data_IF_581400821027
#
_entry.id   IF_581400821027
#
_cell.length_a   1.000
_cell.length_b   1.000
_cell.length_c   1.000
_cell.angle_alpha   90.00
_cell.angle_beta   90.00
_cell.angle_gamma   90.00
#
_symmetry.space_group_name_H-M   'P 1'
#
loop_
_entity.id
_entity.type
_entity.pdbx_description
1 polymer ?
#
# COMPACT_ATOMS: atom_id res chain seq x y z
N UNK A 1 4.54 14.04 0.38
CA UNK A 1 2.81 13.83 0.66
C UNK A 1 2.29 14.11 2.09
N UNK A 2 1.48 15.01 2.07
CA UNK A 2 0.66 15.43 3.23
C UNK A 2 -0.57 14.04 3.01
N UNK A 3 -0.82 13.82 4.82
CA UNK A 3 -2.07 13.21 5.65
C UNK A 3 -3.33 14.24 5.34
N UNK A 4 -4.28 13.25 5.05
CA UNK A 4 -5.24 13.64 4.51
C UNK A 4 -6.52 13.49 6.07
N UNK A 5 -5.65 13.04 7.25
CA UNK A 5 -6.28 12.53 8.41
C UNK A 5 -5.28 13.14 9.64
N UNK A 6 -5.81 13.21 10.81
CA UNK A 6 -4.85 13.47 11.61
C UNK A 6 -3.93 12.42 11.82
N UNK A 7 -2.56 12.34 12.70
CA UNK A 7 -2.16 10.83 13.33
C UNK A 7 -3.09 10.00 14.08
N UNK A 8 -3.82 10.32 14.74
CA UNK A 8 -4.74 9.91 15.96
C UNK A 8 -5.84 8.96 15.42
N UNK A 9 -6.41 10.06 14.15
CA UNK A 9 -7.75 9.05 13.72
C UNK A 9 -7.68 8.07 13.05
N UNK A 10 -6.36 6.88 13.31
CA UNK A 10 -6.21 5.70 12.87
C UNK A 10 -6.28 4.49 14.20
N UNK A 11 -6.29 5.37 15.40
CA UNK A 11 -6.73 4.34 16.61
C UNK A 11 -7.68 3.63 16.75
N UNK A 12 -7.79 2.65 17.22
CA UNK A 12 -6.50 1.95 17.53
C UNK A 12 -5.67 0.76 16.90
N UNK A 13 -6.42 1.30 15.25
CA UNK A 13 -5.24 0.03 14.67
C UNK A 13 -3.98 0.46 14.37
N UNK A 14 -3.55 1.75 14.05
CA UNK A 14 -2.15 1.87 13.95
C UNK A 14 -2.31 3.20 14.74
N UNK A 15 -1.41 3.66 15.93
CA UNK A 15 -0.99 4.06 16.77
C UNK A 15 -0.49 5.55 16.31
N UNK A 16 -0.60 6.75 16.89
CA UNK A 16 0.05 7.98 16.67
C UNK A 16 1.38 7.98 16.90
N UNK A 17 2.34 7.19 17.46
CA UNK A 17 3.78 6.44 17.80
C UNK A 17 4.10 5.58 15.97
N UNK A 18 3.56 5.11 15.56
CA UNK A 18 3.56 4.19 14.43
C UNK A 18 3.83 5.35 13.53
N UNK A 19 2.81 6.15 12.83
CA UNK A 19 2.63 7.14 12.40
C UNK A 19 3.59 8.34 12.20
N UNK A 20 4.10 8.93 13.01
CA UNK A 20 4.91 9.75 13.23
C UNK A 20 6.30 8.81 12.97
N UNK A 21 7.13 8.05 13.19
CA UNK A 21 7.91 7.06 12.88
C UNK A 21 7.29 6.96 11.57
N UNK A 22 6.61 6.01 10.73
CA UNK A 22 6.17 5.57 9.59
C UNK A 22 6.30 6.64 8.57
N UNK A 23 5.65 7.48 8.51
CA UNK A 23 5.46 8.92 7.72
C UNK A 23 6.10 9.59 7.85
N UNK A 24 6.42 9.90 9.32
CA UNK A 24 6.80 11.29 9.39
C UNK A 24 8.38 11.06 9.62
N UNK A 25 8.94 9.89 9.69
CA UNK A 25 10.66 9.78 9.38
C UNK A 25 11.15 8.95 8.32
N UNK A 26 10.24 7.42 8.35
CA UNK A 26 11.01 6.74 7.43
C UNK A 26 10.72 7.17 5.66
N UNK A 27 9.21 7.15 5.27
CA UNK A 27 8.71 8.10 3.64
C UNK A 27 9.39 8.89 4.22
N UNK A 28 9.75 9.80 5.10
CA UNK A 28 10.69 11.56 4.48
C UNK A 28 11.90 10.63 4.23
N UNK A 29 12.91 9.67 4.79
CA UNK A 29 14.08 9.24 4.34
C UNK A 29 14.04 9.08 3.35
N UNK A 30 13.51 8.35 2.25
CA UNK A 30 13.45 8.15 1.42
C UNK A 30 13.13 9.06 0.30
N UNK A 31 11.92 9.83 0.39
CA UNK A 31 11.93 11.41 -0.28
C UNK A 31 13.69 11.76 -0.32
N UNK A 32 14.21 12.07 0.92
CA UNK A 32 14.96 12.94 0.75
C UNK A 32 16.78 12.08 0.00
N UNK A 33 16.67 10.90 0.41
CA UNK A 33 17.36 10.02 -0.10
C UNK A 33 17.38 10.19 -2.02
N UNK A 34 15.88 10.01 -2.43
CA UNK A 34 15.76 9.76 -3.84
C UNK A 34 15.91 11.27 -4.00
N UNK A 35 15.98 12.57 -3.37
CA UNK A 35 16.34 14.09 -3.98
C UNK A 35 17.77 13.98 -4.57
N UNK A 36 18.34 13.09 -3.19
CA UNK A 36 19.76 13.37 -3.70
C UNK A 36 20.35 12.59 -4.34
N UNK A 37 19.83 11.89 -5.15
CA UNK A 37 20.00 10.70 -6.32
C UNK A 37 19.54 11.03 -7.87
N UNK A 38 18.79 12.04 -7.53
CA UNK A 38 18.20 12.64 -9.08
C UNK A 38 19.29 13.38 -9.92
N UNK A 39 19.63 14.28 -9.00
CA UNK A 39 20.36 15.39 -9.86
C UNK A 39 21.67 14.61 -10.93
N UNK A 40 21.82 14.74 -12.28
CA UNK A 40 22.35 14.36 -13.32
C UNK A 40 22.12 12.83 -13.74
N UNK A 41 20.73 12.16 -12.92
CA UNK A 41 20.33 10.55 -13.41
C UNK A 41 19.55 10.68 -14.47
N UNK A 42 19.03 11.62 -15.13
CA UNK A 42 17.79 11.57 -16.30
C UNK A 42 16.66 11.48 -15.44
N UNK A 43 16.32 11.51 -14.27
CA UNK A 43 14.56 11.14 -14.29
C UNK A 43 13.84 12.50 -13.04
N UNK A 44 15.14 13.58 -13.76
CA UNK A 44 14.79 14.60 -12.92
C UNK A 44 13.33 15.35 -12.47
N UNK A 45 13.02 15.26 -13.99
CA UNK A 45 10.84 15.76 -14.45
C UNK A 45 10.16 14.55 -14.19
N UNK A 46 10.93 13.21 -14.13
CA UNK A 46 9.93 12.00 -14.19
C UNK A 46 9.04 11.58 -13.17
N UNK A 47 7.93 11.50 -13.33
CA UNK A 47 6.97 10.75 -12.29
C UNK A 47 7.72 9.75 -11.30
N UNK A 48 6.82 9.47 -10.47
CA UNK A 48 7.38 8.18 -9.32
C UNK A 48 7.09 6.65 -9.79
N UNK A 49 6.04 6.52 -10.89
CA UNK A 49 6.09 5.67 -11.70
C UNK A 49 6.76 5.35 -12.91
N UNK A 50 6.90 6.76 -13.68
CA UNK A 50 8.08 6.12 -14.90
C UNK A 50 9.63 5.80 -14.44
N UNK A 51 9.84 6.25 -13.17
CA UNK A 51 11.05 6.26 -12.11
C UNK A 51 10.82 4.41 -11.90
N UNK A 52 10.01 4.38 -11.21
CA UNK A 52 9.93 3.00 -10.68
C UNK A 52 9.82 1.94 -11.81
N UNK A 53 9.72 2.27 -12.96
CA UNK A 53 9.23 1.39 -14.50
C UNK A 53 10.60 1.25 -14.78
N UNK A 54 11.55 2.40 -14.70
CA UNK A 54 12.50 2.86 -16.00
C UNK A 54 13.96 2.60 -15.10
N UNK A 55 13.95 2.96 -13.62
CA UNK A 55 15.27 3.10 -13.17
C UNK A 55 15.61 1.64 -12.49
N UNK A 56 17.07 1.63 -11.74
CA UNK A 56 17.92 0.75 -11.29
C UNK A 56 18.42 1.58 -9.94
N UNK A 57 18.65 0.10 -9.03
CA UNK A 57 19.31 0.67 -7.70
C UNK A 57 18.62 1.31 -6.68
N UNK A 58 19.33 2.35 -6.53
CA UNK A 58 19.27 3.13 -5.16
C UNK A 58 18.06 4.25 -5.01
N UNK A 59 17.97 4.39 -6.78
CA UNK A 59 16.71 5.41 -7.42
C UNK A 59 15.47 4.80 -7.12
N UNK A 60 15.67 3.34 -7.78
CA UNK A 60 14.51 2.70 -7.64
C UNK A 60 14.00 2.15 -6.31
N UNK A 61 14.83 2.30 -5.73
CA UNK A 61 14.41 1.71 -4.33
C UNK A 61 13.62 2.89 -3.59
N UNK A 62 14.46 4.01 -3.33
CA UNK A 62 13.65 5.00 -2.77
C UNK A 62 12.34 5.29 -3.16
N UNK A 63 12.13 5.19 -4.97
CA UNK A 63 11.03 5.73 -5.56
C UNK A 63 10.32 4.75 -5.58
N UNK A 64 10.29 3.41 -5.52
CA UNK A 64 9.26 2.29 -4.76
C UNK A 64 8.78 2.62 -3.86
N UNK A 65 9.98 2.79 -2.89
CA UNK A 65 8.99 2.99 -1.53
C UNK A 65 8.01 4.24 -0.94
N UNK A 66 8.78 5.40 -2.10
CA UNK A 66 7.81 6.29 -1.73
C UNK A 66 6.20 6.46 -2.54
N UNK A 67 6.18 6.11 -3.75
CA UNK A 67 5.18 5.03 -4.43
C UNK A 67 4.14 4.51 -3.54
N UNK A 68 4.43 3.52 -3.02
CA UNK A 68 4.60 2.39 -2.21
C UNK A 68 3.33 2.90 -1.02
N UNK A 69 4.05 4.02 -0.55
CA UNK A 69 3.96 4.38 0.91
C UNK A 69 2.89 5.75 1.14
N UNK A 70 3.12 6.19 -0.59
CA UNK A 70 1.95 6.92 -0.90
C UNK A 70 0.33 6.75 -1.26
N UNK A 71 0.78 5.51 -1.93
CA UNK A 71 -0.35 4.63 -2.02
C UNK A 71 -1.56 3.85 -0.79
N UNK A 72 -0.42 3.67 -0.05
CA UNK A 72 -0.94 3.11 1.55
C UNK A 72 -1.19 3.91 2.40
N UNK A 73 -0.51 5.33 2.51
CA UNK A 73 -1.05 5.92 3.62
C UNK A 73 -2.24 7.21 2.88
N UNK A 74 -2.74 7.02 1.88
CA UNK A 74 -3.57 7.87 0.98
C UNK A 74 -4.76 6.73 0.70
N UNK A 75 -4.81 5.57 1.51
CA UNK A 75 -5.90 4.79 1.63
C UNK A 75 -6.91 4.75 3.07
N UNK A 76 -6.60 5.29 3.70
CA UNK A 76 -6.84 5.29 5.10
C UNK A 76 -7.93 6.04 5.50
N UNK A 77 -8.38 5.88 6.58
CA UNK A 77 -9.83 7.11 7.35
C UNK A 77 -10.16 6.40 9.01
N UNK A 78 -10.87 6.86 9.40
CA UNK A 78 -10.92 6.57 10.73
C UNK A 78 -11.67 5.35 10.62
N UNK A 79 -11.41 4.81 11.63
CA UNK A 79 -12.32 3.43 11.53
C UNK A 79 -13.74 3.36 11.74
N UNK A 80 -14.36 2.53 10.84
CA UNK A 80 -15.36 1.89 10.42
C UNK A 80 -16.10 1.06 10.96
N UNK A 81 -17.34 1.15 11.47
CA UNK A 81 -18.33 -0.20 11.56
C UNK A 81 -18.97 -0.58 9.77
N UNK A 82 -18.90 -1.92 10.01
CA UNK A 82 -19.43 -2.28 8.54
C UNK A 82 -18.55 -1.86 7.55
N UNK A 83 -17.56 -1.67 7.50
CA UNK A 83 -16.45 -1.06 5.87
C UNK A 83 -16.46 -1.90 5.13
N UNK A 84 -16.99 -1.82 4.12
CA UNK A 84 -16.96 -2.51 3.23
C UNK A 84 -16.80 -2.01 1.35
N UNK A 85 -16.42 -2.25 0.65
CA UNK A 85 -16.90 -1.67 -0.60
C UNK A 85 -18.10 -1.69 -1.05
N UNK A 86 -17.99 -1.04 -2.30
CA UNK A 86 -19.44 -1.07 -3.33
C UNK A 86 -19.49 -1.10 -4.62
N UNK A 87 -20.80 -0.96 -5.23
CA UNK A 87 -20.67 -0.31 -6.38
C UNK A 87 -19.53 -1.60 -7.49
N UNK A 88 -19.00 -1.02 -8.38
CA UNK A 88 -18.21 -1.79 -9.30
C UNK A 88 -17.21 -2.52 -8.66
N UNK A 89 -17.01 -2.13 -7.60
CA UNK A 89 -15.35 -2.56 -7.36
C UNK A 89 -16.29 -3.93 -6.47
N UNK A 90 -17.42 -3.68 -5.55
CA UNK A 90 -18.20 -4.92 -5.28
C UNK A 90 -18.48 -6.06 -5.70
N UNK A 91 -19.02 -5.68 -7.67
CA UNK A 91 -19.18 -6.26 -8.49
C UNK A 91 -17.85 -6.88 -8.71
N UNK A 92 -16.71 -6.77 -8.59
CA UNK A 92 -15.65 -6.94 -9.20
C UNK A 92 -14.59 -8.04 -8.08
N UNK A 93 -15.31 -7.93 -6.80
CA UNK A 93 -14.58 -9.00 -5.93
C UNK A 93 -15.86 -10.02 -5.97
N UNK A 94 -16.58 -10.21 -6.02
CA UNK A 94 -17.47 -11.17 -6.41
C UNK A 94 -16.96 -12.01 -7.65
N UNK A 95 -17.10 -11.13 -8.77
CA UNK A 95 -16.29 -11.69 -10.01
C UNK A 95 -15.46 -12.62 -9.82
N UNK A 96 -14.25 -12.00 -9.63
CA UNK A 96 -13.00 -12.35 -9.50
C UNK A 96 -12.65 -13.49 -8.26
N UNK A 97 -13.62 -13.81 -7.38
CA UNK A 97 -12.99 -14.07 -5.86
C UNK A 97 -13.88 -14.77 -5.47
N UNK A 98 -15.29 -14.61 -6.38
CA UNK A 98 -16.75 -15.39 -5.64
C UNK A 98 -17.31 -14.35 -4.57
N UNK A 99 -16.34 -13.86 -3.80
CA UNK A 99 -17.15 -13.33 -2.34
C UNK A 99 -16.02 -11.82 -1.82
N UNK A 100 -16.20 -10.69 -1.15
CA UNK A 100 -15.74 -10.13 -0.67
C UNK A 100 -14.84 -10.62 0.53
N UNK A 101 -15.48 -11.50 1.31
CA UNK A 101 -14.55 -12.88 2.56
C UNK A 101 -13.67 -13.17 1.60
N UNK A 102 -13.80 -14.16 0.88
CA UNK A 102 -13.01 -14.92 0.38
C UNK A 102 -11.88 -14.03 -0.28
N UNK A 103 -12.12 -13.04 -1.25
CA UNK A 103 -10.74 -11.48 -1.60
C UNK A 103 -10.01 -11.38 -0.31
N UNK A 104 -10.87 -11.15 0.76
CA UNK A 104 -10.14 -10.86 2.18
C UNK A 104 -9.07 -11.88 2.58
N UNK A 105 -9.87 -13.11 2.83
CA UNK A 105 -8.89 -14.14 3.29
C UNK A 105 -7.72 -14.64 2.40
N UNK A 106 -7.61 -14.57 1.09
CA UNK A 106 -6.84 -14.62 0.03
C UNK A 106 -5.53 -13.56 0.25
N UNK A 107 -6.29 -12.30 0.20
CA UNK A 107 -5.38 -11.06 0.66
C UNK A 107 -4.14 -11.22 2.02
N UNK A 108 -5.01 -11.19 3.35
CA UNK A 108 -4.13 -11.92 4.33
C UNK A 108 -3.15 -12.74 4.06
N UNK A 109 -3.97 -13.72 3.92
CA UNK A 109 -3.19 -15.15 3.48
C UNK A 109 -1.66 -14.74 2.97
N UNK A 110 -1.72 -14.25 2.03
CA UNK A 110 -1.06 -13.81 1.01
C UNK A 110 0.49 -12.55 1.60
N UNK A 111 -0.06 -11.77 2.53
CA UNK A 111 -0.03 -10.82 3.06
C UNK A 111 1.03 -11.09 3.88
N UNK A 112 0.47 -12.17 5.25
CA UNK A 112 1.13 -13.32 6.12
C UNK A 112 2.56 -14.15 6.00
N UNK A 113 2.14 -14.56 4.77
CA UNK A 113 3.12 -15.52 3.97
C UNK A 113 3.97 -14.74 3.27
N UNK A 114 3.91 -13.67 2.91
CA UNK A 114 5.60 -13.22 2.17
C UNK A 114 6.23 -13.39 3.16
N UNK A 115 7.22 -14.13 2.74
CA UNK A 115 8.78 -14.56 3.22
C UNK A 115 9.46 -12.57 3.18
N UNK A 116 10.07 -12.08 4.61
CA UNK A 116 11.22 -11.33 4.64
C UNK A 116 9.95 -9.84 4.54
N UNK A 117 10.47 -8.94 4.06
CA UNK A 117 9.56 -7.39 3.82
C UNK A 117 9.65 -7.40 2.39
N UNK A 118 7.94 -6.41 2.51
CA UNK A 118 7.62 -6.53 0.88
C UNK A 118 5.97 -6.02 1.50
N UNK A 119 5.07 -5.96 0.06
CA UNK A 119 4.09 -5.21 0.26
C UNK A 119 3.40 -6.86 -0.29
N UNK A 120 1.65 -6.85 0.03
CA UNK A 120 0.65 -7.49 -0.33
C UNK A 120 -0.31 -6.40 -0.81
N UNK A 121 -1.08 -6.85 -2.73
CA UNK A 121 -1.36 -5.91 -3.43
C UNK A 121 -2.78 -6.17 -3.79
N UNK A 122 -3.89 -5.31 -3.94
CA UNK A 122 -4.37 -5.28 -5.01
C UNK A 122 -4.43 -4.61 -6.59
N UNK A 123 -4.30 -4.86 -7.44
CA UNK A 123 -4.52 -4.70 -8.54
C UNK A 123 -5.44 -4.36 -9.68
N UNK A 124 -5.73 -4.22 -10.69
CA UNK A 124 -6.64 -4.26 -11.62
C UNK A 124 -5.25 -4.14 -12.94
N UNK A 125 -5.85 -5.18 -13.72
CA UNK A 125 -5.33 -5.24 -14.72
C UNK A 125 -6.09 -4.28 -15.96
N UNK A 126 -5.98 -4.29 -17.61
CA UNK A 126 -6.35 -3.66 -18.23
C UNK A 126 -7.56 -3.99 -19.29
N UNK A 127 -7.78 -4.64 -18.84
CA UNK A 127 -9.66 -5.60 -18.36
C UNK A 127 -10.34 -5.18 -17.13
N UNK A 128 -9.82 -4.52 -16.62
CA UNK A 128 -10.58 -4.84 -15.03
C UNK A 128 -10.85 -5.52 -14.15
N UNK A 129 -9.83 -6.66 -14.35
CA UNK A 129 -9.59 -7.94 -13.78
C UNK A 129 -9.20 -7.67 -12.51
N UNK A 130 -8.92 -8.24 -11.56
CA UNK A 130 -8.35 -8.18 -10.11
C UNK A 130 -7.53 -9.13 -9.89
N UNK A 131 -6.45 -8.55 -9.32
CA UNK A 131 -5.21 -9.79 -8.70
C UNK A 131 -4.41 -9.38 -7.37
N UNK A 132 -4.14 -10.54 -6.68
CA UNK A 132 -3.45 -10.21 -5.18
C UNK A 132 -2.15 -10.73 -5.75
N UNK A 133 -0.91 -9.48 -5.46
CA UNK A 133 0.32 -10.09 -5.87
C UNK A 133 0.97 -9.63 -4.51
N UNK A 134 2.07 -10.40 -4.51
CA UNK A 134 3.43 -10.20 -3.16
C UNK A 134 4.38 -9.60 -4.01
N UNK A 135 4.88 -8.56 -3.47
CA UNK A 135 5.70 -7.63 -4.21
C UNK A 135 6.99 -7.64 -3.01
N UNK A 136 8.11 -7.99 -3.24
CA UNK A 136 9.40 -8.07 -2.26
C UNK A 136 9.97 -6.55 -2.38
N UNK A 137 10.43 -6.04 -0.81
CA UNK A 137 11.09 -4.76 -1.15
C UNK A 137 10.43 -3.36 -1.78
N UNK A 138 11.07 -3.23 -2.43
CA UNK A 138 10.18 -1.84 -2.84
C UNK A 138 9.60 -2.12 -4.13
N UNK A 139 9.11 -2.89 -4.74
CA UNK A 139 8.80 -3.48 -6.00
C UNK A 139 7.20 -2.97 -5.47
N UNK A 140 6.70 -3.22 -6.88
CA UNK A 140 5.87 -2.21 -7.07
C UNK A 140 4.61 -2.86 -8.53
N UNK A 141 3.63 -3.38 -8.21
CA UNK A 141 2.74 -4.06 -9.66
C UNK A 141 2.44 -3.03 -11.24
N UNK A 142 2.97 -1.41 -10.66
CA UNK A 142 3.49 -1.23 -12.06
C UNK A 142 4.04 -1.11 -12.97
N UNK A 143 4.98 -1.98 -12.60
CA UNK A 143 6.43 -2.47 -12.87
C UNK A 143 5.82 -3.80 -14.07
N UNK A 144 4.83 -4.11 -13.81
CA UNK A 144 3.93 -5.36 -14.43
C UNK A 144 2.69 -4.74 -15.47
N UNK A 145 2.93 -4.24 -15.68
CA UNK A 145 1.53 -3.04 -16.16
C UNK A 145 0.09 -3.34 -15.66
N UNK A 146 0.35 -3.45 -14.12
CA UNK A 146 -0.93 -3.70 -12.92
C UNK A 146 -1.20 -1.86 -12.55
N UNK A 147 -2.83 -1.80 -12.67
CA UNK A 147 -2.92 -0.80 -11.98
C UNK A 147 -3.30 -0.98 -10.47
N UNK A 148 -2.27 -0.48 -9.06
CA UNK A 148 -2.48 -0.55 -8.21
C UNK A 148 -3.70 -0.16 -7.56
N UNK A 149 -4.29 -0.83 -6.58
CA UNK A 149 -5.71 -0.63 -6.17
C UNK A 149 -5.80 -0.10 -4.50
N UNK A 150 -5.20 -1.52 -3.85
CA UNK A 150 -4.80 -1.55 -2.54
C UNK A 150 -3.85 -1.91 -2.17
N UNK A 151 -3.08 -1.68 -0.92
CA UNK A 151 -1.88 -2.07 -0.63
C UNK A 151 -1.65 -2.65 1.09
N UNK A 152 -1.20 -3.56 1.76
CA UNK A 152 -0.87 -3.35 2.72
C UNK A 152 0.99 -4.00 3.18
N UNK A 153 1.46 -3.03 3.64
CA UNK A 153 2.48 -2.77 4.08
C UNK A 153 2.72 -4.33 5.03
N UNK A 154 3.61 -4.94 4.62
CA UNK A 154 4.36 -6.10 5.34
C UNK A 154 5.74 -6.09 5.73
N UNK A 155 6.24 -4.67 5.75
CA UNK A 155 7.83 -4.43 6.58
C UNK A 155 7.42 -4.51 8.03
N UNK A 156 8.36 -5.06 8.80
CA UNK A 156 8.07 -4.68 10.43
C UNK A 156 8.20 -3.29 11.01
N UNK A 157 8.47 -2.84 10.22
CA UNK A 157 8.60 -0.96 10.90
C UNK A 157 7.06 -0.30 10.62
N UNK A 158 6.36 -0.94 9.65
CA UNK A 158 4.96 -0.66 9.66
C UNK A 158 4.29 -1.10 10.73
N UNK A 159 4.21 -2.57 11.58
CA UNK A 159 3.64 -2.89 12.57
C UNK A 159 4.31 -3.19 13.46
N UNK A 160 5.61 -3.11 14.17
CA UNK A 160 6.15 -3.66 15.27
C UNK A 160 6.09 -3.24 16.46
N UNK A 161 5.73 -1.45 16.49
CA UNK A 161 5.09 -0.83 17.68
C UNK A 161 3.96 -1.32 18.53
N UNK A 162 3.07 -1.43 17.21
CA UNK A 162 1.74 -1.69 17.63
C UNK A 162 1.13 -3.35 17.89
N UNK A 163 1.67 -4.37 17.19
CA UNK A 163 1.45 -5.64 16.94
C UNK A 163 2.83 -6.29 17.33
N UNK A 164 4.48 -6.01 17.79
CA UNK A 164 5.34 -6.96 17.19
C UNK A 164 5.15 -8.16 16.09
N UNK A 165 5.53 -9.05 16.78
CA UNK A 165 5.57 -10.34 15.74
C UNK A 165 4.40 -10.79 15.28
N UNK A 166 3.32 -10.32 15.15
CA UNK A 166 2.27 -10.67 15.13
C UNK A 166 1.41 -9.82 13.83
N UNK A 167 1.98 -10.10 12.82
CA UNK A 167 1.55 -9.75 11.62
C UNK A 167 0.25 -10.22 10.95
N UNK A 168 -0.19 -11.04 11.03
CA UNK A 168 -1.44 -11.46 10.85
C UNK A 168 -2.53 -10.52 11.81
N UNK A 169 -2.43 -10.42 12.85
CA UNK A 169 -3.47 -9.51 13.64
C UNK A 169 -3.05 -8.24 13.27
N UNK A 170 -2.16 -7.46 12.67
CA UNK A 170 -2.34 -6.55 12.13
C UNK A 170 -2.74 -6.37 10.46
N UNK A 171 -2.60 -6.98 9.88
CA UNK A 171 -3.67 -7.60 8.55
C UNK A 171 -4.94 -7.74 8.39
N UNK A 172 -5.57 -8.39 9.45
CA UNK A 172 -6.75 -8.29 9.76
C UNK A 172 -7.45 -7.16 10.83
N UNK A 173 -6.76 -5.75 11.56
CA UNK A 173 -6.72 -5.00 12.09
C UNK A 173 -6.88 -3.64 10.76
N UNK A 174 -6.11 -3.61 9.78
CA UNK A 174 -6.35 -2.84 8.88
C UNK A 174 -7.48 -2.34 8.11
N UNK A 175 -8.44 -3.97 8.08
CA UNK A 175 -9.84 -3.68 7.13
C UNK A 175 -10.65 -2.59 7.64
N UNK A 176 -10.41 -1.81 8.61
CA UNK A 176 -10.95 -1.04 9.39
C UNK A 176 -11.18 0.16 8.95
N UNK A 177 -9.94 0.52 8.46
CA UNK A 177 -9.61 2.19 8.59
C UNK A 177 -9.51 1.66 6.93
N UNK A 178 -9.56 0.89 5.94
CA UNK A 178 -9.94 1.46 4.64
C UNK A 178 -10.68 2.61 3.98
N UNK A 179 -10.63 3.47 3.30
CA UNK A 179 -11.40 4.21 2.55
C UNK A 179 -11.95 3.67 1.35
N UNK A 180 -12.73 3.22 1.44
CA UNK A 180 -13.30 1.76 0.17
C UNK A 180 -13.78 3.11 -0.83
N UNK A 181 -13.73 4.20 -0.50
CA UNK A 181 -13.91 5.60 -1.89
C UNK A 181 -12.82 5.37 -2.09
N UNK A 182 -11.53 6.22 -1.53
CA UNK A 182 -10.01 5.82 -2.76
C UNK A 182 -10.39 4.80 -3.19
N UNK A 183 -10.53 3.69 -2.80
CA UNK A 183 -10.09 2.43 -3.74
C UNK A 183 -10.99 2.25 -4.83
N UNK A 184 -12.36 2.74 -4.87
CA UNK A 184 -13.32 2.59 -6.26
C UNK A 184 -13.00 3.53 -6.59
N UNK A 185 -12.34 4.44 -6.53
CA UNK A 185 -11.90 5.43 -7.49
C UNK A 185 -11.04 5.07 -8.05
N UNK A 186 -9.63 4.88 -7.67
CA UNK A 186 -8.37 3.93 -8.23
C UNK A 186 -9.03 2.93 -9.17
N UNK A 187 -9.80 2.02 -8.47
CA UNK A 187 -10.57 1.50 -9.93
C UNK A 187 -11.51 1.64 -11.02
N UNK A 188 -11.90 2.85 -10.87
CA UNK A 188 -12.79 3.25 -11.67
C UNK A 188 -11.76 3.69 -12.78
#
# INVERSE_FOLDING_TARGET
>A
MALAYVPEALEPVISRETIAFHHGKHLAAYVNNLNGLLEGSGFEDATLEEIVCKAQGGILNNAGQILNHELYFGQFCAPQAGNRPSGKLAEAFARDFGSFEAFKEEFQKKGATLFGSGWVWLSGDKDGKLHITQETNAANPVQKGLKPLLTFDVWEHAYYLDYQNRRPDHLAALWQIIDWKVIEKRYA
#
